data_IF_045570305549
#
_entry.id   IF_045570305549
#
_cell.length_a   1.000
_cell.length_b   1.000
_cell.length_c   1.000
_cell.angle_alpha   90.00
_cell.angle_beta   90.00
_cell.angle_gamma   90.00
#
_symmetry.space_group_name_H-M   'P 1'
#
loop_
_entity.id
_entity.type
_entity.pdbx_description
1 polymer ?
#
# COMPACT_ATOMS: atom_id res chain seq x y z
N UNK A 1 -16.87 6.97 31.58
CA UNK A 1 -17.93 5.65 30.37
C UNK A 1 -16.82 5.15 29.78
N UNK A 2 -17.01 3.99 29.54
CA UNK A 2 -15.83 3.22 28.32
C UNK A 2 -16.35 3.05 27.03
N UNK A 3 -15.50 3.86 26.10
CA UNK A 3 -15.91 3.50 24.93
C UNK A 3 -15.37 2.06 24.02
N UNK A 4 -14.48 1.21 24.38
CA UNK A 4 -14.05 0.08 23.72
C UNK A 4 -15.25 -0.94 23.75
N UNK A 5 -14.78 -2.17 24.08
CA UNK A 5 -15.60 -3.74 23.92
C UNK A 5 -16.53 -3.09 24.56
N UNK A 6 -16.67 -3.28 26.09
CA UNK A 6 -17.71 -3.25 26.58
C UNK A 6 -18.43 -2.19 26.60
N UNK A 7 -18.51 -0.92 25.97
CA UNK A 7 -19.53 -0.52 25.82
C UNK A 7 -20.11 -0.43 23.96
N UNK A 8 -19.23 -1.31 23.22
CA UNK A 8 -19.57 -0.99 22.07
C UNK A 8 -19.44 -2.41 21.39
N UNK A 9 -19.13 -3.44 21.90
CA UNK A 9 -18.72 -5.02 21.59
C UNK A 9 -17.46 -4.99 21.59
N UNK A 10 -17.25 -6.22 20.36
CA UNK A 10 -15.62 -6.34 20.40
C UNK A 10 -16.47 -6.42 18.39
N UNK A 11 -15.12 -5.86 17.74
CA UNK A 11 -15.63 -5.11 16.14
C UNK A 11 -14.92 -6.60 15.84
N UNK A 12 -15.85 -7.24 14.57
CA UNK A 12 -15.39 -8.37 14.12
C UNK A 12 -15.95 -8.14 12.85
N UNK A 13 -15.68 -6.85 11.81
CA UNK A 13 -16.12 -6.57 10.64
C UNK A 13 -15.35 -5.66 10.24
N UNK A 14 -14.50 -6.10 9.37
CA UNK A 14 -13.05 -5.67 8.79
C UNK A 14 -13.58 -4.09 7.50
N UNK A 15 -13.37 -2.67 8.19
CA UNK A 15 -13.22 -1.77 7.11
C UNK A 15 -12.37 -2.08 5.85
N UNK A 16 -11.33 -2.15 6.33
CA UNK A 16 -10.36 -2.82 4.64
C UNK A 16 -9.51 -4.10 5.06
N UNK A 17 -9.51 -4.61 3.77
CA UNK A 17 -9.03 -5.46 3.29
C UNK A 17 -7.40 -5.78 2.51
N UNK A 18 -7.36 -6.59 2.11
CA UNK A 18 -5.91 -6.62 1.33
C UNK A 18 -6.36 -6.14 0.33
N UNK A 19 -5.50 -4.80 -0.08
CA UNK A 19 -5.72 -4.29 -1.63
C UNK A 19 -4.88 -6.16 -2.69
N UNK A 20 -5.38 -5.91 -3.92
CA UNK A 20 -4.76 -6.22 -5.01
C UNK A 20 -3.68 -5.66 -5.70
N UNK A 21 -3.34 -4.71 -5.69
CA UNK A 21 -2.31 -4.22 -6.13
C UNK A 21 -1.38 -3.77 -5.03
N UNK A 22 -1.46 -3.14 -3.96
CA UNK A 22 -0.29 -2.78 -3.34
C UNK A 22 -0.48 -4.09 -1.99
N UNK A 23 -1.35 -5.00 -1.74
CA UNK A 23 -0.84 -5.77 -0.61
C UNK A 23 -1.04 -5.46 0.86
N UNK A 24 -1.44 -4.35 0.62
CA UNK A 24 -1.46 -3.92 2.08
C UNK A 24 -3.03 -3.53 2.56
N UNK A 25 -3.17 -3.84 4.02
CA UNK A 25 -4.75 -3.67 4.56
C UNK A 25 -5.20 -2.19 4.48
N UNK A 26 -5.83 -1.88 2.89
CA UNK A 26 -5.93 -0.83 2.90
C UNK A 26 -7.17 -0.69 1.98
N UNK A 27 -7.83 -1.58 1.49
CA UNK A 27 -9.03 -2.35 0.80
C UNK A 27 -10.33 -1.11 1.61
N UNK A 28 -11.00 -0.59 0.91
CA UNK A 28 -11.78 0.01 1.20
C UNK A 28 -13.64 -0.94 0.89
N UNK A 29 -13.99 -1.50 2.09
CA UNK A 29 -14.80 -2.52 1.19
C UNK A 29 -15.73 -1.87 0.49
N UNK A 30 -16.51 -0.98 1.08
CA UNK A 30 -17.68 -0.44 0.92
C UNK A 30 -17.13 0.83 -0.87
N UNK A 31 -16.00 1.24 -0.11
CA UNK A 31 -15.99 2.41 -1.17
C UNK A 31 -15.16 1.74 -2.33
N UNK A 32 -15.00 0.46 -2.12
CA UNK A 32 -14.02 -0.38 -3.31
C UNK A 32 -13.12 0.57 -4.09
N UNK A 33 -12.06 1.34 -2.99
CA UNK A 33 -11.11 1.87 -3.04
C UNK A 33 -9.60 1.62 -2.19
N UNK A 34 -8.40 1.19 -2.61
CA UNK A 34 -7.53 1.37 -2.00
C UNK A 34 -7.32 2.79 -0.85
N UNK A 35 -6.99 2.94 0.20
CA UNK A 35 -6.60 4.22 0.75
C UNK A 35 -5.22 4.44 0.89
N UNK A 36 -4.19 3.34 0.29
CA UNK A 36 -2.66 3.46 0.19
C UNK A 36 -2.51 3.97 -0.93
N UNK A 37 -2.82 3.00 -2.50
CA UNK A 37 -2.37 2.92 -3.19
C UNK A 37 -3.06 3.78 -4.18
N UNK A 38 -4.53 3.54 -4.10
CA UNK A 38 -5.63 4.40 -4.92
C UNK A 38 -6.79 3.26 -6.01
N UNK A 39 -6.07 1.97 -5.62
CA UNK A 39 -6.89 1.36 -6.71
C UNK A 39 -7.98 1.36 -6.71
N UNK A 40 -9.00 1.34 -7.94
CA UNK A 40 -8.50 1.03 -8.81
C UNK A 40 -7.97 1.99 -9.72
N UNK A 41 -7.41 3.37 -9.60
CA UNK A 41 -6.96 4.24 -10.07
C UNK A 41 -5.54 3.88 -11.19
N UNK A 42 -5.37 4.04 -12.33
CA UNK A 42 -4.41 4.06 -13.25
C UNK A 42 -3.11 3.73 -12.24
N UNK A 43 -3.51 5.30 -11.79
CA UNK A 43 -2.16 5.89 -11.35
C UNK A 43 -2.29 5.56 -9.69
N UNK A 44 -0.58 5.66 -9.49
CA UNK A 44 -0.43 5.35 -8.06
C UNK A 44 -0.53 6.41 -7.27
N UNK A 45 -1.61 6.29 -6.00
CA UNK A 45 -1.89 7.63 -5.50
C UNK A 45 -0.02 7.62 -4.54
N UNK A 46 0.45 9.13 -4.93
CA UNK A 46 1.74 9.31 -4.29
C UNK A 46 1.71 10.80 -4.09
N UNK A 47 2.48 11.26 -2.94
CA UNK A 47 2.20 12.64 -2.47
C UNK A 47 3.38 12.94 -2.50
N UNK A 48 4.23 14.36 -2.44
CA UNK A 48 5.46 14.92 -1.72
C UNK A 48 5.48 14.61 -0.42
N UNK A 49 4.12 15.10 0.04
CA UNK A 49 4.18 15.27 1.63
C UNK A 49 4.48 13.55 2.47
N UNK A 50 4.31 12.97 1.84
CA UNK A 50 4.35 11.43 1.94
C UNK A 50 5.57 10.75 1.77
N UNK A 51 6.95 11.31 1.89
CA UNK A 51 8.20 10.81 1.85
C UNK A 51 8.41 9.70 2.35
N UNK A 52 7.63 9.34 3.72
CA UNK A 52 8.59 8.28 4.17
C UNK A 52 7.44 6.66 3.21
N UNK A 53 6.11 6.90 3.24
CA UNK A 53 5.47 6.17 2.38
C UNK A 53 6.28 5.76 0.98
N UNK A 54 6.50 6.85 0.12
CA UNK A 54 6.95 6.50 -0.82
C UNK A 54 8.52 6.05 -1.05
N UNK A 55 9.24 5.90 -0.12
CA UNK A 55 10.52 6.08 0.29
C UNK A 55 10.60 4.53 0.74
N UNK A 56 9.49 3.48 0.88
CA UNK A 56 8.98 2.19 1.66
C UNK A 56 8.49 1.02 0.25
N UNK A 57 8.11 2.12 -0.78
CA UNK A 57 7.41 1.54 -1.70
C UNK A 57 8.12 1.65 -3.14
N UNK A 58 8.83 2.36 -3.16
CA UNK A 58 10.00 2.97 -4.47
C UNK A 58 10.49 1.45 -4.68
N UNK A 59 11.06 1.66 -6.42
CA UNK A 59 12.10 0.52 -6.81
C UNK A 59 13.51 0.61 -5.86
N UNK A 60 13.75 -0.58 -5.54
CA UNK A 60 15.09 -0.51 -4.81
C UNK A 60 14.93 -0.86 -3.30
N UNK A 61 13.38 -0.87 -2.82
CA UNK A 61 13.11 -1.34 -1.15
C UNK A 61 13.65 -2.79 -0.71
N UNK A 62 13.93 -3.68 -2.36
CA UNK A 62 13.63 -5.07 -2.37
C UNK A 62 14.83 -5.63 -2.62
N UNK A 63 15.18 -6.88 -3.03
CA UNK A 63 16.35 -7.17 -3.74
C UNK A 63 16.79 -7.19 -5.05
N UNK A 64 15.39 -5.93 -6.02
CA UNK A 64 16.08 -5.73 -7.25
C UNK A 64 16.29 -6.97 -8.30
N UNK A 65 16.22 -7.84 -7.90
CA UNK A 65 16.65 -9.59 -8.53
C UNK A 65 17.10 -9.26 -10.16
N UNK A 66 15.45 -8.53 -10.57
CA UNK A 66 15.94 -8.29 -11.90
C UNK A 66 16.06 -7.00 -12.27
N UNK A 67 15.96 -5.80 -11.29
CA UNK A 67 16.31 -4.53 -11.96
C UNK A 67 17.95 -4.64 -12.37
N UNK A 68 18.22 -4.87 -11.07
CA UNK A 68 19.89 -4.68 -11.07
C UNK A 68 20.69 -5.60 -12.50
N UNK A 69 19.74 -6.23 -12.91
CA UNK A 69 20.73 -6.99 -13.90
C UNK A 69 20.52 -6.32 -14.99
N UNK A 70 19.14 -5.51 -15.02
CA UNK A 70 18.67 -4.71 -16.06
C UNK A 70 19.50 -3.17 -16.35
N UNK A 71 20.07 -2.89 -14.90
CA UNK A 71 21.07 -1.53 -14.95
C UNK A 71 22.33 -1.54 -15.23
N UNK A 72 22.80 -2.94 -14.92
CA UNK A 72 23.74 -3.72 -15.00
C UNK A 72 23.80 -3.42 -16.83
N UNK A 73 22.69 -4.27 -17.05
CA UNK A 73 23.15 -4.18 -18.71
C UNK A 73 22.94 -2.88 -19.50
N UNK A 74 22.12 -1.71 -19.25
CA UNK A 74 22.31 -0.19 -19.29
C UNK A 74 23.80 0.21 -19.16
N UNK A 75 24.10 0.13 -18.21
CA UNK A 75 25.33 0.78 -18.29
C UNK A 75 26.45 0.34 -19.08
N UNK A 76 26.73 -0.87 -19.51
CA UNK A 76 27.68 -1.59 -19.88
C UNK A 76 27.59 -1.20 -21.66
N UNK A 77 26.27 -0.91 -21.96
CA UNK A 77 26.45 0.11 -23.75
C UNK A 77 26.94 1.47 -22.92
#
# INVERSE_FOLDING_TARGET
MTRGTSAKGTRHNKTHILCKRCGQRSWHLQKQRCASCGYPDAKMRQYAWGYKALRRRTQGTGRMRYLKTVLKKSVKN
#
